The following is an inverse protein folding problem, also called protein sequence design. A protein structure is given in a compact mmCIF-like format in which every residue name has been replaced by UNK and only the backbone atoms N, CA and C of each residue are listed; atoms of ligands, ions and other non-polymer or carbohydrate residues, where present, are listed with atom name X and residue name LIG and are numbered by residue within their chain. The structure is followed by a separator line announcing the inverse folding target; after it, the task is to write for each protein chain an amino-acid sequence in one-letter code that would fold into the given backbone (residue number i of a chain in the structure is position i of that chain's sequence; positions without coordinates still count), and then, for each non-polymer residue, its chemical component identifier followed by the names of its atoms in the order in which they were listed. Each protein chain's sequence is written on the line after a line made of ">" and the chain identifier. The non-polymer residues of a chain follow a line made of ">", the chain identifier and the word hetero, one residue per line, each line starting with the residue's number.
data_IF_546031470182
#
_entry.id   IF_546031470182
#
_cell.length_a   1.000
_cell.length_b   1.000
_cell.length_c   1.000
_cell.angle_alpha   90.00
_cell.angle_beta   90.00
_cell.angle_gamma   90.00
#
_symmetry.space_group_name_H-M   'P 1'
#
loop_
_entity.id
_entity.type
_entity.pdbx_description
1 polymer ?
#
# COMPACT_ATOMS: atom_id res chain seq x y z
N UNK A 1 -5.43 -0.19 11.99
CA UNK A 1 -5.34 -0.07 12.83
C UNK A 1 -4.43 -0.64 13.74
N UNK A 2 -3.67 -1.87 14.09
CA UNK A 2 -2.81 -2.57 15.26
C UNK A 2 -1.16 -1.59 14.55
N UNK A 3 -0.67 -1.31 13.46
CA UNK A 3 0.71 -0.43 12.78
C UNK A 3 -0.23 1.08 13.09
N UNK A 4 -0.87 1.47 13.16
CA UNK A 4 -1.28 2.86 13.80
C UNK A 4 -0.85 3.15 15.02
N UNK A 5 -1.60 2.15 16.04
CA UNK A 5 -1.63 2.54 17.50
C UNK A 5 -0.43 2.19 17.84
N UNK A 6 0.17 0.94 17.33
CA UNK A 6 2.24 0.61 17.39
C UNK A 6 2.61 1.65 17.61
N UNK A 7 2.75 2.34 16.25
CA UNK A 7 3.27 3.43 15.52
C UNK A 7 3.36 4.48 16.55
N UNK A 8 1.80 5.30 17.16
CA UNK A 8 1.96 6.31 17.95
C UNK A 8 1.63 6.09 19.27
N UNK A 9 2.40 4.76 19.52
CA UNK A 9 2.65 4.46 21.30
C UNK A 9 3.91 4.54 21.21
N UNK A 10 4.69 4.26 20.11
CA UNK A 10 6.37 3.87 19.83
C UNK A 10 7.11 5.70 20.23
N UNK A 11 6.11 6.61 19.05
CA UNK A 11 6.39 7.36 18.69
C UNK A 11 5.84 8.67 20.34
N UNK A 12 4.68 8.44 20.67
CA UNK A 12 4.56 8.53 21.86
C UNK A 12 5.79 8.94 23.04
N UNK A 13 6.03 7.73 23.21
CA UNK A 13 7.44 6.88 24.14
C UNK A 13 8.78 8.36 24.04
N UNK A 14 8.84 8.09 22.67
CA UNK A 14 10.14 8.62 21.93
C UNK A 14 10.32 9.96 22.28
N UNK A 15 8.42 10.96 21.81
CA UNK A 15 8.69 12.46 21.55
C UNK A 15 7.86 12.95 23.11
N UNK A 16 7.14 12.34 23.63
CA UNK A 16 6.61 13.44 24.86
C UNK A 16 7.68 14.04 25.30
N UNK A 17 8.43 13.52 26.01
CA UNK A 17 9.57 14.45 26.51
C UNK A 17 10.25 15.92 25.84
N UNK A 18 10.27 15.23 24.91
CA UNK A 18 11.02 16.46 23.86
C UNK A 18 10.02 17.66 23.55
N UNK A 19 9.07 16.94 23.34
CA UNK A 19 7.57 17.67 22.02
C UNK A 19 6.32 17.31 22.92
N UNK A 20 5.63 17.78 24.21
CA UNK A 20 4.92 17.10 25.15
C UNK A 20 3.47 17.96 24.45
N UNK A 21 3.69 19.10 23.90
CA UNK A 21 2.57 19.88 22.96
C UNK A 21 2.33 19.20 21.72
N UNK A 22 3.18 18.62 20.90
CA UNK A 22 2.86 18.16 19.79
C UNK A 22 2.61 16.45 20.02
N UNK A 23 3.07 16.06 21.06
CA UNK A 23 2.85 14.77 21.22
C UNK A 23 2.26 13.84 23.06
N UNK A 24 1.12 14.96 23.23
CA UNK A 24 0.29 15.02 24.40
C UNK A 24 -0.37 13.63 24.93
N UNK A 25 -0.65 12.71 24.14
CA UNK A 25 -1.10 11.59 24.57
C UNK A 25 -1.08 10.42 23.01
N UNK A 26 -1.40 9.39 23.17
CA UNK A 26 -1.55 8.43 22.37
C UNK A 26 -2.11 8.54 21.20
N UNK A 27 -3.80 8.96 21.66
CA UNK A 27 -4.65 9.42 20.38
C UNK A 27 -4.49 10.38 20.15
N UNK A 28 -3.59 11.80 20.47
CA UNK A 28 -3.13 12.68 19.57
C UNK A 28 -2.28 12.56 18.50
N UNK A 29 -0.95 11.64 19.05
CA UNK A 29 -0.24 10.81 18.47
C UNK A 29 -0.38 10.17 17.18
N UNK A 30 -1.86 9.31 17.21
CA UNK A 30 -2.37 8.62 15.78
C UNK A 30 -2.57 9.98 15.12
N UNK A 31 -3.05 10.95 14.87
CA UNK A 31 -2.63 12.39 13.95
C UNK A 31 -1.19 11.87 12.89
N UNK A 32 -0.61 12.10 13.81
CA UNK A 32 1.52 11.75 12.83
C UNK A 32 1.77 10.50 12.68
N UNK A 33 0.66 9.60 13.19
CA UNK A 33 0.97 8.27 12.65
C UNK A 33 -0.08 7.68 11.45
N UNK A 34 -1.06 8.45 11.21
CA UNK A 34 -2.29 8.15 10.24
C UNK A 34 -1.43 9.27 8.70
N UNK A 35 -0.78 10.20 8.78
CA UNK A 35 -0.40 11.33 8.03
C UNK A 35 0.93 10.17 7.46
N UNK A 36 1.83 9.49 8.46
CA UNK A 36 2.92 8.91 8.10
C UNK A 36 2.84 7.92 7.30
N UNK A 37 1.66 6.96 7.66
CA UNK A 37 1.38 5.81 7.40
C UNK A 37 0.81 5.73 6.12
N UNK A 38 0.27 6.86 5.68
CA UNK A 38 -0.84 7.08 4.63
C UNK A 38 0.38 7.97 3.33
N UNK A 39 1.36 8.14 3.91
CA UNK A 39 2.71 8.98 2.98
C UNK A 39 2.08 10.06 3.28
N UNK A 40 1.19 11.02 3.55
CA UNK A 40 0.60 12.60 3.48
C UNK A 40 1.52 13.38 3.78
N UNK A 41 2.34 13.41 4.96
CA UNK A 41 2.66 13.97 5.64
C UNK A 41 3.01 15.23 5.53
N UNK A 42 2.07 15.94 6.50
CA UNK A 42 1.73 17.76 6.28
C UNK A 42 3.11 18.57 7.03
N UNK A 43 3.99 17.59 7.91
CA UNK A 43 4.86 18.40 8.25
C UNK A 43 4.44 19.43 9.51
N UNK A 44 3.47 19.25 9.96
CA UNK A 44 3.03 19.88 11.39
C UNK A 44 3.11 19.67 12.20
N UNK A 45 3.11 18.21 12.65
CA UNK A 45 3.99 17.57 13.53
C UNK A 45 5.06 16.36 13.27
N UNK A 46 6.41 16.32 13.88
CA UNK A 46 7.24 15.27 13.47
C UNK A 46 8.14 15.11 14.60
N UNK A 47 8.68 13.84 14.53
CA UNK A 47 9.54 13.53 15.70
C UNK A 47 10.87 14.44 15.66
N UNK A 48 11.26 14.87 16.65
CA UNK A 48 12.47 15.77 16.77
C UNK A 48 14.30 15.09 17.58
N UNK A 49 13.65 13.75 18.32
CA UNK A 49 14.44 12.84 18.49
C UNK A 49 15.36 12.09 18.08
N UNK A 50 16.50 11.76 18.25
CA UNK A 50 17.46 10.24 17.53
C UNK A 50 16.26 9.16 17.44
N UNK A 51 16.12 8.76 18.36
CA UNK A 51 15.39 7.55 18.56
C UNK A 51 13.39 7.77 17.61
N UNK A 52 13.23 9.08 17.93
CA UNK A 52 12.17 9.01 17.27
C UNK A 52 11.75 9.27 16.00
N UNK A 53 12.90 9.93 15.11
CA UNK A 53 13.41 10.02 13.94
C UNK A 53 13.46 8.96 13.11
N UNK A 54 14.63 7.79 13.78
CA UNK A 54 15.03 6.05 13.43
C UNK A 54 13.16 5.26 13.82
N UNK A 55 12.80 5.94 14.35
CA UNK A 55 11.29 5.20 14.36
C UNK A 55 10.31 5.50 13.27
N UNK A 56 10.29 6.71 13.04
CA UNK A 56 9.88 7.50 12.15
C UNK A 56 10.14 7.34 10.02
N UNK A 57 11.04 6.74 10.36
CA UNK A 57 11.87 6.12 8.91
C UNK A 57 11.15 4.57 8.77
N UNK A 58 11.45 3.75 10.04
CA UNK A 58 10.97 2.45 9.66
C UNK A 58 9.08 2.43 9.29
N UNK A 59 8.49 3.76 10.24
CA UNK A 59 7.09 4.17 9.78
C UNK A 59 6.78 4.08 8.57
N UNK A 60 8.01 5.06 8.08
CA UNK A 60 7.31 5.69 6.82
C UNK A 60 7.45 4.06 5.84
N UNK A 61 8.66 2.98 5.71
CA UNK A 61 9.08 2.35 4.51
C UNK A 61 7.71 1.40 4.95
N UNK A 62 7.03 1.00 6.25
CA UNK A 62 6.34 0.37 5.93
C UNK A 62 4.99 0.74 5.56
N UNK A 63 4.45 1.95 6.01
CA UNK A 63 3.42 2.77 5.24
C UNK A 63 3.28 2.57 3.82
N UNK A 64 4.68 2.77 2.97
CA UNK A 64 4.42 2.27 1.62
C UNK A 64 4.25 0.78 1.28
N UNK A 65 4.74 -0.26 1.84
CA UNK A 65 4.88 -1.38 1.84
C UNK A 65 3.28 -1.80 2.42
N UNK A 66 2.21 -1.39 3.08
CA UNK A 66 1.01 -1.58 3.37
C UNK A 66 0.25 -0.91 2.05
N UNK A 67 0.27 -0.30 1.20
CA UNK A 67 -0.25 0.49 0.29
C UNK A 67 0.13 -0.63 -1.35
N UNK A 68 1.19 -1.08 -1.45
CA UNK A 68 1.77 -2.15 -2.42
C UNK A 68 0.37 -3.37 -2.37
N UNK A 69 0.17 -3.96 -1.06
CA UNK A 69 -0.87 -4.99 -1.12
C UNK A 69 -2.12 -5.03 -2.03
N UNK A 70 -2.79 -3.86 -1.50
CA UNK A 70 -4.11 -3.74 -2.12
C UNK A 70 -3.86 -3.67 -4.04
N UNK A 71 -2.71 -2.79 -4.05
CA UNK A 71 -2.78 -2.44 -4.75
C UNK A 71 -2.36 -3.58 -5.90
N UNK A 72 -1.66 -4.49 -5.55
CA UNK A 72 -1.04 -5.81 -6.42
C UNK A 72 -2.05 -6.63 -6.53
N UNK A 73 -3.17 -6.73 -5.49
CA UNK A 73 -4.39 -7.83 -5.69
C UNK A 73 -5.44 -7.08 -6.87
N UNK A 74 -5.39 -5.71 -6.62
CA UNK A 74 -6.53 -5.24 -8.10
C UNK A 74 -5.42 -5.55 -9.72
N UNK A 75 -4.28 -5.37 -9.27
CA UNK A 75 -3.70 -5.23 -10.53
C UNK A 75 -3.15 -6.70 -11.17
N UNK A 76 -3.49 -7.91 -10.04
CA UNK A 76 -3.43 -9.20 -10.26
C UNK A 76 -5.14 -9.58 -10.98
N UNK A 77 -5.90 -8.71 -10.68
CA UNK A 77 -7.42 -9.15 -10.78
C UNK A 77 -7.55 -8.45 -12.14
N UNK A 78 -7.22 -7.36 -12.37
CA UNK A 78 -7.10 -7.00 -13.95
C UNK A 78 -6.51 -7.47 -15.09
N UNK A 79 -5.06 -8.25 -14.49
CA UNK A 79 -4.13 -8.83 -15.68
C UNK A 79 -5.11 -10.59 -15.70
N UNK A 80 -5.62 -11.08 -14.70
CA UNK A 80 -6.08 -12.09 -14.55
C UNK A 80 -7.48 -11.68 -15.89
N UNK A 81 -8.58 -10.53 -15.80
CA UNK A 81 -9.75 -10.39 -16.96
C UNK A 81 -8.78 -10.19 -18.21
N UNK A 82 -7.74 -9.66 -18.12
CA UNK A 82 -7.23 -9.24 -19.64
C UNK A 82 -6.61 -10.88 -20.05
N UNK A 83 -6.44 -11.60 -19.29
CA UNK A 83 -5.55 -13.15 -19.79
C UNK A 83 -6.91 -13.43 -20.46
N UNK A 84 -8.11 -14.09 -19.06
CA UNK A 84 -9.11 -14.74 -19.71
C UNK A 84 -10.06 -14.07 -21.05
N UNK A 85 -10.16 -12.91 -21.33
CA UNK A 85 -10.39 -12.08 -22.90
C UNK A 85 -9.69 -12.61 -24.14
N UNK A 86 -8.14 -12.41 -23.57
CA UNK A 86 -7.11 -13.64 -24.85
C UNK A 86 -7.80 -14.74 -25.01
N UNK A 87 -7.33 -15.44 -24.18
CA UNK A 87 -7.72 -17.01 -24.01
C UNK A 87 -8.97 -16.97 -24.87
N UNK A 88 -9.80 -16.41 -24.38
CA UNK A 88 -11.67 -16.71 -25.10
C UNK A 88 -11.27 -15.80 -26.85
N UNK A 89 -10.85 -14.78 -26.98
CA UNK A 89 -10.63 -14.31 -28.41
C UNK A 89 -9.76 -15.11 -29.22
N UNK A 90 -8.83 -16.12 -28.76
CA UNK A 90 -8.01 -16.91 -29.59
C UNK A 90 -8.36 -17.70 -29.59
N UNK A 91 -9.64 -18.59 -28.52
CA UNK A 91 -10.41 -20.10 -29.20
C UNK A 91 -11.34 -19.60 -30.24
N UNK A 92 -11.78 -18.38 -30.72
CA UNK A 92 -12.32 -17.83 -31.77
C UNK A 92 -11.91 -17.80 -33.14
N UNK A 93 -10.75 -18.00 -32.80
CA UNK A 93 -9.64 -17.50 -34.23
C UNK A 93 -9.33 -18.90 -35.12
N UNK A 94 -9.17 -20.22 -34.63
CA UNK A 94 -9.27 -21.19 -35.05
C UNK A 94 -9.88 -22.21 -35.41
N UNK A 95 -10.99 -21.64 -36.86
CA UNK A 95 -11.75 -22.75 -37.02
C UNK A 95 -11.24 -23.25 -37.76
N UNK A 96 -10.91 -24.89 -37.55
CA UNK A 96 -10.32 -25.85 -38.87
C UNK A 96 -11.26 -26.51 -39.33
N UNK A 97 -10.89 -26.35 -40.77
CA UNK A 97 -11.91 -26.79 -41.62
C UNK A 97 -11.90 -28.66 -41.55
N UNK A 98 -12.95 -29.42 -41.43
CA UNK A 98 -12.57 -30.47 -41.23
C UNK A 98 -12.73 -31.32 -42.66
N UNK A 99 -12.84 -30.49 -44.12
CA UNK A 99 -12.74 -31.03 -44.43
C UNK A 99 -10.99 -31.09 -45.60
N UNK A 100 -10.88 -29.74 -45.63
CA UNK A 100 -9.34 -29.59 -45.78
C UNK A 100 -7.88 -29.28 -44.79
N UNK A 101 -8.43 -29.42 -43.29
CA UNK A 101 -7.82 -29.11 -42.42
C UNK A 101 -7.38 -27.43 -42.59
N UNK A 102 -7.42 -27.21 -43.20
CA UNK A 102 -7.39 -25.50 -43.41
C UNK A 102 -7.59 -24.24 -42.36
N UNK A 103 -7.34 -23.39 -41.68
CA UNK A 103 -7.71 -22.41 -41.18
C UNK A 103 -8.63 -21.38 -41.37
N UNK A 104 -10.09 -21.32 -41.27
CA UNK A 104 -10.67 -20.36 -41.38
C UNK A 104 -10.80 -19.40 -40.71
N UNK A 105 -9.84 -18.40 -41.32
CA UNK A 105 -10.00 -17.27 -40.72
C UNK A 105 -11.14 -16.28 -41.34
N UNK A 106 -11.57 -15.75 -40.63
CA UNK A 106 -12.53 -14.60 -41.11
C UNK A 106 -13.03 -13.95 -42.36
#
# INVERSE_FOLDING_TARGET
>A
LVLLVTSASLIYFAEHEAQPDDFPHIPAAMWWGIITLTTVGYGDVYPVTPLGRFLGAIAALVGVGIFALPAGIVASGFTEEIEKKRASNQNKKSIICPHCGQKIDE
#
